data_IF_635102170038
#
_entry.id   IF_635102170038
#
_cell.length_a   1.000
_cell.length_b   1.000
_cell.length_c   1.000
_cell.angle_alpha   90.00
_cell.angle_beta   90.00
_cell.angle_gamma   90.00
#
_symmetry.space_group_name_H-M   'P 1'
#
loop_
_entity.id
_entity.type
_entity.pdbx_description
1 polymer ?
#
# COMPACT_ATOMS: atom_id res chain seq x y z
N UNK A 1 -5.77 -11.90 17.40
CA UNK A 1 -5.72 -11.80 15.81
C UNK A 1 -6.30 -11.27 15.01
N UNK A 2 -6.20 -10.06 14.93
CA UNK A 2 -7.12 -9.27 13.76
C UNK A 2 -7.24 -9.40 12.19
N UNK A 3 -8.78 -9.82 12.02
CA UNK A 3 -9.04 -10.24 10.43
C UNK A 3 -9.22 -8.71 9.97
N UNK A 4 -8.60 -8.52 9.16
CA UNK A 4 -9.33 -7.33 7.95
C UNK A 4 -10.07 -8.24 6.37
N UNK A 5 -11.43 -7.98 6.23
CA UNK A 5 -12.20 -8.65 5.19
C UNK A 5 -10.50 -8.40 3.77
N UNK A 6 -10.56 -9.78 3.15
CA UNK A 6 -9.63 -10.23 1.69
C UNK A 6 -10.08 -8.92 1.06
N UNK A 7 -9.03 -8.64 0.25
CA UNK A 7 -9.68 -7.63 -1.01
C UNK A 7 -10.58 -9.01 -2.26
N UNK A 8 -10.44 -10.03 -1.88
CA UNK A 8 -11.58 -10.72 -2.60
C UNK A 8 -13.24 -11.19 -1.74
N UNK A 9 -12.95 -10.64 -0.75
CA UNK A 9 -14.31 -10.29 -0.25
C UNK A 9 -14.91 -9.17 -0.53
N UNK A 10 -14.64 -8.43 -0.88
CA UNK A 10 -14.79 -6.68 -1.31
C UNK A 10 -15.08 -6.89 -3.00
N UNK A 11 -14.46 -7.72 -2.98
CA UNK A 11 -14.43 -7.83 -5.37
C UNK A 11 -15.47 -8.97 -5.67
N UNK A 12 -16.60 -8.77 -5.84
CA UNK A 12 -17.35 -9.84 -6.40
C UNK A 12 -16.88 -10.35 -7.94
N UNK A 13 -15.39 -11.10 -7.92
CA UNK A 13 -15.01 -11.71 -8.91
C UNK A 13 -14.78 -13.45 -8.52
N UNK A 14 -15.64 -14.19 -9.20
CA UNK A 14 -15.16 -15.41 -9.43
C UNK A 14 -13.75 -15.74 -9.70
N UNK A 15 -13.07 -15.07 -9.92
CA UNK A 15 -11.67 -15.16 -10.54
C UNK A 15 -10.57 -14.82 -9.59
N UNK A 16 -9.48 -15.39 -9.12
CA UNK A 16 -8.58 -14.99 -8.50
C UNK A 16 -7.10 -15.42 -8.49
N UNK A 17 -6.07 -14.82 -8.31
CA UNK A 17 -4.50 -14.97 -8.10
C UNK A 17 -4.59 -15.54 -6.51
N UNK A 18 -3.58 -16.51 -6.30
CA UNK A 18 -3.64 -16.87 -5.11
C UNK A 18 -2.22 -17.53 -5.21
N UNK A 19 -1.81 -16.44 -4.17
CA UNK A 19 0.48 -16.56 -4.22
C UNK A 19 0.02 -18.03 -2.70
N UNK A 20 0.87 -18.62 -3.00
CA UNK A 20 1.80 -19.78 -1.74
C UNK A 20 3.02 -19.71 -1.59
N UNK A 21 3.32 -20.01 -0.34
CA UNK A 21 4.70 -20.59 -0.16
C UNK A 21 5.39 -21.63 -0.92
N UNK A 22 6.44 -21.99 -0.57
CA UNK A 22 6.81 -23.55 -1.04
C UNK A 22 6.46 -24.58 -0.28
N UNK A 23 5.64 -24.68 0.83
CA UNK A 23 5.49 -25.18 1.42
C UNK A 23 3.35 -25.36 1.11
N UNK A 24 3.25 -23.90 0.71
CA UNK A 24 1.61 -24.11 0.98
C UNK A 24 0.93 -22.91 1.66
N UNK A 25 1.79 -22.36 2.85
CA UNK A 25 1.13 -21.42 3.24
C UNK A 25 0.70 -20.02 2.77
N UNK A 26 -0.51 -19.35 2.69
CA UNK A 26 -1.13 -18.60 1.70
C UNK A 26 -0.48 -17.16 2.15
N UNK A 27 0.30 -16.36 1.11
CA UNK A 27 1.20 -15.01 1.13
C UNK A 27 -0.05 -14.20 0.93
N UNK A 28 -0.85 -14.49 -0.19
CA UNK A 28 -1.47 -13.31 -0.84
C UNK A 28 -2.77 -13.58 -1.76
N UNK A 29 -3.80 -13.23 -1.96
CA UNK A 29 -4.91 -13.05 -3.11
C UNK A 29 -5.25 -12.44 -3.79
N UNK A 30 -5.26 -12.15 -4.83
CA UNK A 30 -5.76 -10.91 -5.69
C UNK A 30 -7.23 -11.27 -6.41
N UNK A 31 -7.85 -10.18 -6.40
CA UNK A 31 -9.17 -10.24 -7.17
C UNK A 31 -8.31 -10.34 -8.91
N UNK A 32 -8.51 -11.38 -9.82
CA UNK A 32 -7.93 -10.99 -10.74
C UNK A 32 -8.75 -9.70 -11.64
N UNK A 33 -10.12 -9.45 -11.56
CA UNK A 33 -10.31 -8.06 -12.22
C UNK A 33 -9.76 -6.75 -11.71
N UNK A 34 -8.66 -7.13 -10.39
CA UNK A 34 -8.71 -6.07 -9.86
C UNK A 34 -6.92 -5.51 -10.32
N UNK A 35 -6.41 -6.59 -11.09
CA UNK A 35 -5.44 -6.28 -11.38
C UNK A 35 -5.12 -5.95 -12.41
N UNK A 36 -6.13 -6.52 -13.17
CA UNK A 36 -6.45 -6.41 -14.94
C UNK A 36 -6.95 -4.96 -15.26
N UNK A 37 -7.67 -4.34 -14.43
CA UNK A 37 -7.97 -3.29 -14.27
C UNK A 37 -7.45 -2.15 -14.09
N UNK A 38 -6.10 -2.23 -13.24
CA UNK A 38 -5.58 -1.63 -12.50
C UNK A 38 -4.49 -1.15 -13.44
N UNK A 39 -3.51 -0.07 -12.97
CA UNK A 39 -2.56 0.51 -13.35
C UNK A 39 -1.40 -0.27 -13.84
N UNK A 40 -1.31 -1.47 -13.51
CA UNK A 40 -0.41 -2.68 -13.83
C UNK A 40 -0.80 -3.66 -13.89
N UNK A 41 -0.55 -4.96 -15.14
CA UNK A 41 -1.54 -5.71 -15.22
C UNK A 41 -0.34 -6.64 -15.37
N UNK A 42 1.00 -7.32 -14.76
CA UNK A 42 1.99 -7.73 -14.75
C UNK A 42 2.33 -8.67 -13.29
N UNK A 43 3.07 -9.69 -13.79
CA UNK A 43 3.89 -10.81 -12.71
C UNK A 43 4.43 -9.55 -11.18
N UNK A 44 4.98 -8.59 -12.01
CA UNK A 44 6.07 -7.82 -11.34
C UNK A 44 5.61 -7.54 -10.51
N UNK A 45 4.24 -6.69 -10.85
CA UNK A 45 3.37 -5.98 -9.58
C UNK A 45 3.04 -6.93 -8.44
N UNK A 46 2.68 -8.05 -8.57
CA UNK A 46 2.22 -9.25 -7.79
C UNK A 46 3.74 -9.36 -7.24
N UNK A 47 4.47 -9.58 -7.75
CA UNK A 47 5.68 -9.99 -7.00
C UNK A 47 6.39 -8.40 -6.20
N UNK A 48 5.87 -7.35 -6.66
CA UNK A 48 6.33 -6.52 -5.85
C UNK A 48 5.09 -6.25 -4.43
N UNK A 49 3.88 -6.53 -4.98
CA UNK A 49 2.80 -6.62 -3.51
C UNK A 49 3.71 -7.95 -2.24
N UNK A 50 3.94 -9.36 -2.87
CA UNK A 50 4.51 -10.00 -2.30
C UNK A 50 5.71 -9.84 -1.46
N UNK A 51 6.60 -8.59 -2.07
CA UNK A 51 7.85 -8.19 -1.13
C UNK A 51 7.53 -7.45 -0.18
N UNK A 52 6.52 -6.54 0.07
CA UNK A 52 5.49 -6.00 0.98
C UNK A 52 4.96 -6.90 2.29
N UNK A 53 4.72 -7.81 1.78
CA UNK A 53 4.11 -9.13 2.85
C UNK A 53 5.59 -9.67 3.37
N UNK A 54 6.33 -9.96 3.15
CA UNK A 54 7.21 -11.06 3.40
C UNK A 54 8.98 -10.52 3.70
N UNK A 55 9.35 -10.83 4.89
CA UNK A 55 10.47 -10.52 5.10
C UNK A 55 11.57 -10.59 4.69
N UNK A 56 12.31 -10.46 3.54
CA UNK A 56 13.11 -10.51 2.06
C UNK A 56 14.73 -11.02 3.52
N UNK A 57 14.55 -12.52 3.20
CA UNK A 57 15.89 -13.28 4.06
C UNK A 57 17.20 -12.58 2.70
N UNK A 58 16.55 -12.86 1.51
CA UNK A 58 17.90 -12.39 0.86
C UNK A 58 17.95 -10.88 -0.05
N UNK A 59 19.01 -10.54 -0.93
CA UNK A 59 18.89 -9.36 -1.10
C UNK A 59 18.21 -9.18 -2.86
N UNK A 60 17.45 -10.65 -3.19
CA UNK A 60 17.55 -11.35 -4.31
C UNK A 60 15.84 -11.04 -4.44
N UNK A 61 14.99 -10.87 -5.58
CA UNK A 61 13.93 -10.55 -5.72
C UNK A 61 13.41 -12.08 -6.28
N UNK A 62 12.07 -12.82 -5.69
CA UNK A 62 11.94 -14.24 -5.30
C UNK A 62 11.38 -14.43 -6.75
N UNK A 63 10.45 -15.45 -7.24
CA UNK A 63 9.95 -16.00 -8.38
C UNK A 63 8.35 -16.46 -8.14
N UNK A 64 8.08 -16.51 -9.22
CA UNK A 64 6.56 -17.04 -8.96
C UNK A 64 6.67 -18.68 -10.05
N UNK A 65 6.36 -19.41 -9.58
CA UNK A 65 6.03 -20.30 -10.28
C UNK A 65 4.36 -20.83 -10.59
N UNK A 66 4.18 -21.84 -11.63
CA UNK A 66 3.13 -22.39 -11.57
C UNK A 66 2.94 -23.89 -10.74
N UNK A 67 1.93 -24.52 -11.21
CA UNK A 67 1.36 -25.92 -10.32
C UNK A 67 2.47 -26.73 -11.38
N UNK A 68 2.81 -26.37 -12.57
CA UNK A 68 3.62 -27.71 -13.00
C UNK A 68 5.32 -27.10 -13.02
N UNK A 69 5.45 -26.20 -12.62
CA UNK A 69 7.01 -25.84 -11.65
C UNK A 69 7.47 -24.53 -12.63
N UNK A 70 6.86 -24.39 -13.55
CA UNK A 70 7.64 -23.57 -14.83
C UNK A 70 7.18 -22.13 -14.08
N UNK A 71 8.64 -21.15 -15.04
CA UNK A 71 8.85 -19.95 -14.13
C UNK A 71 7.93 -18.95 -15.04
N UNK A 72 7.38 -17.72 -14.48
CA UNK A 72 6.42 -16.64 -14.65
C UNK A 72 7.19 -16.03 -15.33
N UNK A 73 6.96 -15.03 -16.35
CA UNK A 73 8.04 -13.98 -16.84
C UNK A 73 7.16 -12.59 -16.10
N UNK A 74 7.94 -11.86 -15.31
CA UNK A 74 7.53 -10.59 -14.53
C UNK A 74 6.61 -9.90 -15.34
N UNK A 75 6.88 -9.49 -16.85
CA UNK A 75 6.36 -9.15 -17.60
C UNK A 75 5.33 -9.60 -17.87
N UNK A 76 4.51 -10.72 -17.94
CA UNK A 76 3.76 -11.12 -18.55
C UNK A 76 2.36 -11.29 -17.60
N UNK A 77 1.17 -10.90 -18.13
CA UNK A 77 -0.18 -11.11 -17.14
C UNK A 77 -0.79 -11.87 -16.55
N UNK A 78 -1.09 -12.00 -15.28
CA UNK A 78 -1.63 -12.95 -14.65
C UNK A 78 -2.73 -13.45 -14.97
N UNK A 79 -3.05 -14.75 -14.41
CA UNK A 79 -4.20 -15.60 -15.18
C UNK A 79 -4.48 -15.59 -13.45
N UNK A 80 -5.65 -16.23 -13.87
CA UNK A 80 -6.62 -16.86 -12.38
C UNK A 80 -6.13 -18.21 -12.17
N UNK A 81 -5.80 -18.66 -10.55
CA UNK A 81 -5.46 -20.06 -10.51
C UNK A 81 -4.22 -19.72 -9.01
N UNK A 82 -3.34 -20.77 -8.39
CA UNK A 82 -2.61 -21.17 -7.40
C UNK A 82 -0.91 -20.95 -7.87
N UNK A 83 -0.54 -20.01 -7.83
CA UNK A 83 0.93 -20.18 -7.48
C UNK A 83 1.77 -19.70 -6.92
N UNK A 84 2.95 -20.16 -6.87
CA UNK A 84 3.84 -20.58 -5.52
C UNK A 84 5.26 -20.07 -5.83
N UNK A 85 5.05 -19.16 -4.91
CA UNK A 85 6.36 -18.12 -4.79
C UNK A 85 7.41 -19.01 -3.71
N UNK A 86 9.02 -18.59 -4.96
CA UNK A 86 9.91 -19.20 -4.38
C UNK A 86 10.93 -18.10 -4.16
N UNK A 87 11.77 -18.35 -2.42
CA UNK A 87 13.23 -17.14 -2.78
C UNK A 87 14.11 -17.95 -3.79
N UNK A 88 14.89 -16.85 -4.45
CA UNK A 88 15.75 -17.57 -5.23
C UNK A 88 17.05 -18.33 -4.55
N UNK A 89 17.45 -18.01 -3.15
CA UNK A 89 18.17 -18.54 -2.18
C UNK A 89 18.14 -19.94 -2.00
N UNK A 90 18.43 -21.07 -2.95
CA UNK A 90 18.36 -22.48 -2.74
C UNK A 90 18.29 -23.07 -1.61
N UNK A 91 18.89 -22.61 -0.23
CA UNK A 91 18.93 -23.22 1.21
C UNK A 91 17.36 -22.39 1.71
N UNK A 92 16.97 -21.34 1.23
CA UNK A 92 15.45 -20.63 1.83
C UNK A 92 14.40 -21.38 0.82
N UNK A 93 14.70 -21.94 -0.66
CA UNK A 93 13.77 -22.36 -1.40
C UNK A 93 13.08 -23.00 -0.94
N UNK A 94 12.85 -24.52 0.00
CA UNK A 94 12.07 -24.95 1.11
C UNK A 94 11.75 -24.89 2.58
N UNK A 95 12.03 -23.37 3.17
CA UNK A 95 11.44 -22.61 3.98
C UNK A 95 10.62 -22.12 4.02
N UNK A 96 9.69 -21.87 4.96
CA UNK A 96 8.25 -21.11 5.04
C UNK A 96 8.82 -19.26 4.90
N UNK A 97 7.97 -19.25 4.68
CA UNK A 97 7.90 -17.54 4.29
C UNK A 97 7.60 -16.83 5.89
N UNK A 98 8.34 -15.69 6.34
CA UNK A 98 8.41 -15.15 7.41
C UNK A 98 7.92 -13.48 6.95
N UNK A 99 6.61 -13.85 7.65
CA UNK A 99 5.72 -12.39 7.33
C UNK A 99 5.91 -11.31 7.84
N UNK A 100 5.89 -9.84 7.10
CA UNK A 100 6.49 -8.99 7.49
C UNK A 100 5.39 -8.37 8.93
N UNK A 101 5.53 -7.90 9.51
CA UNK A 101 4.81 -6.91 10.79
C UNK A 101 3.68 -5.81 10.28
N UNK A 102 3.83 -5.25 9.13
CA UNK A 102 2.87 -4.40 8.18
C UNK A 102 3.17 -3.05 8.24
N UNK A 103 2.99 -2.24 7.91
CA UNK A 103 3.05 -0.50 8.11
C UNK A 103 3.05 0.02 9.80
N UNK A 104 3.88 0.72 9.96
CA UNK A 104 3.99 1.58 11.13
C UNK A 104 3.34 2.92 10.94
N UNK A 105 1.87 3.23 10.74
CA UNK A 105 1.77 4.31 10.44
C UNK A 105 1.48 5.19 11.96
N UNK A 106 0.78 5.19 12.79
CA UNK A 106 0.25 6.03 13.77
C UNK A 106 1.27 5.90 14.90
N UNK A 107 1.91 4.86 15.33
CA UNK A 107 2.98 4.36 16.11
C UNK A 107 4.01 3.75 15.66
N UNK A 108 5.40 3.58 16.19
CA UNK A 108 6.14 2.99 15.86
C UNK A 108 5.82 1.42 17.01
N UNK A 109 6.00 0.49 16.07
CA UNK A 109 5.91 -0.97 16.82
C UNK A 109 4.43 -1.29 16.93
N UNK A 110 3.48 -0.53 16.38
CA UNK A 110 1.98 -0.86 16.65
C UNK A 110 1.12 -0.93 15.12
N UNK A 111 0.63 -2.54 14.81
CA UNK A 111 -0.09 -2.56 13.91
C UNK A 111 -1.16 -2.22 14.32
N UNK A 112 -1.74 -1.05 12.66
CA UNK A 112 -3.08 -0.31 12.86
C UNK A 112 -4.20 -1.08 13.43
N UNK A 113 -5.51 -0.07 13.65
CA UNK A 113 -6.74 -0.81 14.40
C UNK A 113 -7.74 -0.55 12.63
N UNK A 114 -7.96 -1.61 12.35
CA UNK A 114 -8.62 -1.74 11.30
C UNK A 114 -10.73 -1.09 11.42
N UNK A 115 -10.82 -1.21 12.99
CA UNK A 115 -11.89 -1.06 13.56
C UNK A 115 -11.51 0.88 14.12
N UNK A 116 -10.34 1.35 13.63
CA UNK A 116 -10.10 2.26 13.93
C UNK A 116 -11.03 3.36 14.37
N UNK A 117 -11.25 4.26 15.27
CA UNK A 117 -12.36 5.60 16.12
C UNK A 117 -12.77 6.13 14.99
N UNK A 118 -13.61 7.25 15.15
CA UNK A 118 -13.81 7.87 14.48
C UNK A 118 -13.40 9.01 13.83
N UNK A 119 -12.29 9.61 14.97
CA UNK A 119 -11.23 10.31 15.30
C UNK A 119 -10.42 10.05 13.96
N UNK A 120 -10.41 10.74 12.65
CA UNK A 120 -9.68 11.08 11.93
C UNK A 120 -8.49 11.70 12.46
N UNK A 121 -7.10 11.37 12.87
CA UNK A 121 -6.06 12.20 13.25
C UNK A 121 -5.22 12.89 12.50
N UNK A 122 -5.38 12.79 11.22
CA UNK A 122 -4.79 12.92 10.26
C UNK A 122 -5.53 14.54 9.26
N UNK A 123 -7.09 14.44 9.82
CA UNK A 123 -8.17 15.91 9.50
C UNK A 123 -7.51 16.97 9.54
N UNK A 124 -6.70 17.54 8.67
CA UNK A 124 -5.89 18.93 8.68
C UNK A 124 -7.57 20.07 9.02
N UNK A 125 -8.87 19.62 8.89
CA UNK A 125 -9.82 20.51 9.28
C UNK A 125 -9.47 21.17 10.68
N UNK A 126 -8.62 21.15 11.61
CA UNK A 126 -7.98 21.33 12.70
C UNK A 126 -7.36 22.48 12.29
N UNK A 127 -7.51 23.68 13.35
CA UNK A 127 -7.35 24.98 12.73
C UNK A 127 -6.40 25.42 13.41
N UNK A 128 -4.96 25.27 12.75
CA UNK A 128 -3.80 25.64 12.62
C UNK A 128 -3.34 26.66 11.53
N UNK A 129 -2.43 27.63 11.90
CA UNK A 129 -2.10 28.51 9.96
C UNK A 129 -1.79 27.27 9.54
N UNK A 130 -0.52 26.88 10.07
CA UNK A 130 0.18 26.25 8.71
C UNK A 130 -1.18 24.68 8.54
N UNK A 131 -1.73 24.02 8.87
CA UNK A 131 -3.05 22.98 8.44
C UNK A 131 -3.70 24.16 7.44
N UNK A 132 -4.14 25.01 7.79
CA UNK A 132 -4.64 25.76 6.77
C UNK A 132 -3.74 25.80 5.34
N UNK A 133 -2.35 26.80 5.19
CA UNK A 133 -1.94 26.59 4.46
C UNK A 133 -1.10 25.41 3.75
N UNK A 134 -1.37 24.45 4.48
CA UNK A 134 -0.71 22.79 3.44
C UNK A 134 -2.32 22.85 2.94
N UNK A 135 -3.75 22.39 3.80
CA UNK A 135 -4.41 22.37 2.38
C UNK A 135 -5.14 23.36 1.68
N UNK A 136 -4.69 24.63 1.41
CA UNK A 136 -4.88 25.56 0.77
C UNK A 136 -4.03 25.30 -0.46
N UNK A 137 -2.64 24.95 -0.56
CA UNK A 137 -1.46 24.26 -1.06
C UNK A 137 -2.22 23.53 -2.12
N UNK A 138 -2.46 22.35 -1.29
CA UNK A 138 -2.68 21.13 -1.85
C UNK A 138 -4.25 21.27 -2.52
N UNK A 139 -5.29 22.12 -2.43
CA UNK A 139 -6.24 22.68 -3.00
C UNK A 139 -5.65 22.68 -4.55
N UNK A 140 -4.91 24.23 -4.06
CA UNK A 140 -4.12 24.97 -6.01
C UNK A 140 -3.27 23.94 -6.63
N UNK A 141 -2.74 22.87 -5.77
CA UNK A 141 -1.98 21.87 -6.82
C UNK A 141 -2.72 20.99 -7.41
N UNK A 142 -4.07 20.10 -6.81
CA UNK A 142 -4.24 19.50 -7.11
C UNK A 142 -5.76 19.82 -8.20
N UNK A 143 -6.31 20.31 -7.10
CA UNK A 143 -8.19 21.08 -7.35
C UNK A 143 -8.72 19.85 -7.18
N UNK A 144 -8.80 18.81 -7.20
CA UNK A 144 -9.73 17.76 -6.78
C UNK A 144 -9.22 16.31 -5.89
N UNK A 145 -9.88 15.03 -6.00
CA UNK A 145 -9.53 14.38 -5.39
C UNK A 145 -8.75 13.33 -6.51
N UNK A 146 -7.46 13.22 -6.11
CA UNK A 146 -6.56 12.18 -6.81
C UNK A 146 -6.63 10.67 -7.14
N UNK A 147 -7.64 10.46 -6.24
CA UNK A 147 -7.97 9.08 -6.85
C UNK A 147 -9.47 9.42 -7.78
N UNK A 148 -10.98 10.07 -7.28
CA UNK A 148 -12.01 9.58 -7.42
C UNK A 148 -12.53 10.98 -8.56
N UNK A 149 -11.20 11.92 -8.65
CA UNK A 149 -11.81 13.38 -9.55
C UNK A 149 -12.99 14.58 -8.82
N UNK A 150 -13.59 14.25 -7.47
CA UNK A 150 -14.34 15.08 -6.98
C UNK A 150 -14.00 16.29 -7.09
N UNK A 151 -14.66 16.86 -6.56
CA UNK A 151 -14.12 18.80 -6.66
C UNK A 151 -13.82 18.86 -5.13
N UNK A 152 -12.77 20.33 -4.91
CA UNK A 152 -12.06 19.53 -3.77
C UNK A 152 -12.77 19.95 -2.49
N UNK A 153 -14.06 21.09 -2.49
CA UNK A 153 -14.83 20.99 -1.75
C UNK A 153 -15.19 19.40 -0.77
N UNK A 154 -15.49 18.69 -1.61
CA UNK A 154 -15.70 17.34 -0.84
C UNK A 154 -14.63 16.33 -0.37
N UNK A 155 -13.28 17.46 -0.25
CA UNK A 155 -12.06 16.87 0.21
C UNK A 155 -11.53 16.76 1.39
N UNK A 156 -10.60 16.40 1.73
CA UNK A 156 -9.66 16.45 3.00
C UNK A 156 -8.31 16.43 2.55
N UNK A 157 -7.57 16.73 3.18
CA UNK A 157 -5.90 17.21 2.91
C UNK A 157 -5.28 16.26 3.39
N UNK A 158 -4.85 15.14 2.83
CA UNK A 158 -4.27 13.91 3.93
C UNK A 158 -3.19 13.77 3.80
N UNK A 159 -2.28 13.81 5.03
CA UNK A 159 -0.84 13.48 4.31
C UNK A 159 -0.51 12.11 4.56
N UNK A 160 0.69 12.08 4.15
CA UNK A 160 0.92 11.10 2.81
C UNK A 160 1.81 10.00 4.63
N UNK A 161 2.56 10.77 4.76
CA UNK A 161 3.12 10.15 6.17
C UNK A 161 2.54 10.90 7.23
N UNK A 162 1.99 10.19 8.38
CA UNK A 162 1.14 10.92 9.58
C UNK A 162 1.80 12.33 10.64
N UNK A 163 0.85 13.40 10.47
CA UNK A 163 1.19 14.65 10.80
C UNK A 163 2.17 14.15 12.39
N UNK A 164 1.42 13.21 13.24
CA UNK A 164 1.72 12.70 14.63
C UNK A 164 3.10 11.98 14.34
N UNK A 165 4.10 12.19 13.16
CA UNK A 165 5.15 11.22 12.95
C UNK A 165 5.89 11.63 12.09
N UNK A 166 6.38 12.96 13.28
CA UNK A 166 7.70 14.09 12.73
C UNK A 166 8.77 13.09 12.48
N UNK A 167 9.25 12.14 13.49
CA UNK A 167 10.63 11.34 13.29
C UNK A 167 10.65 10.98 11.99
N UNK A 168 9.84 10.31 10.65
CA UNK A 168 9.74 9.91 9.76
C UNK A 168 10.36 11.21 9.10
N UNK A 169 9.78 12.31 8.94
CA UNK A 169 10.48 13.44 8.25
C UNK A 169 12.02 14.09 8.92
N UNK A 170 11.87 13.77 9.58
CA UNK A 170 13.42 14.39 10.39
C UNK A 170 14.40 13.15 9.34
N UNK A 171 13.74 11.91 9.58
CA UNK A 171 14.70 10.95 8.87
C UNK A 171 15.13 11.02 7.20
N UNK A 172 14.02 11.41 6.68
CA UNK A 172 14.09 11.67 4.97
C UNK A 172 14.89 13.49 4.61
N UNK A 173 14.54 13.74 5.69
CA UNK A 173 14.87 15.31 5.05
C UNK A 173 16.13 15.95 6.44
N UNK A 174 16.23 15.50 7.51
CA UNK A 174 17.15 15.83 7.88
C UNK A 174 16.97 17.39 8.40
N UNK A 175 18.18 17.42 8.89
CA UNK A 175 18.35 19.03 9.69
C UNK A 175 18.01 20.41 8.33
N UNK A 176 17.67 20.63 7.28
CA UNK A 176 17.02 21.12 6.46
C UNK A 176 16.19 22.13 6.71
N UNK A 177 15.92 22.60 7.82
CA UNK A 177 15.30 23.79 8.19
C UNK A 177 13.34 23.81 7.83
N UNK A 178 12.91 24.01 8.52
CA UNK A 178 11.25 24.08 8.20
C UNK A 178 10.38 22.85 9.02
N UNK A 179 9.11 23.34 8.12
CA UNK A 179 8.18 22.21 8.87
C UNK A 179 7.83 20.64 7.29
N UNK A 180 8.57 20.44 6.84
CA UNK A 180 8.33 19.08 5.75
C UNK A 180 7.34 18.75 5.77
N UNK A 181 6.70 18.87 6.85
CA UNK A 181 4.96 17.99 6.69
C UNK A 181 4.11 18.75 6.31
N UNK A 182 4.31 20.16 6.18
CA UNK A 182 3.42 21.02 5.21
C UNK A 182 3.60 21.16 4.13
N UNK A 183 4.93 20.94 3.35
CA UNK A 183 5.21 20.88 1.93
C UNK A 183 3.82 20.12 1.36
N UNK A 184 3.31 20.96 -0.14
CA UNK A 184 2.39 20.27 -0.58
C UNK A 184 3.00 18.84 -1.27
N UNK A 185 3.92 18.62 -1.29
CA UNK A 185 4.62 17.15 -1.86
C UNK A 185 4.89 16.14 -0.53
N UNK A 186 3.97 16.01 0.69
CA UNK A 186 3.70 15.39 1.44
C UNK A 186 2.39 15.32 1.89
N UNK A 187 1.71 15.16 1.09
CA UNK A 187 0.04 15.15 1.36
C UNK A 187 -0.48 14.81 -0.21
N UNK A 188 -1.83 14.68 -0.25
CA UNK A 188 -2.47 14.37 -1.32
C UNK A 188 -4.00 14.90 -0.90
N UNK A 189 -4.67 15.40 -1.95
CA UNK A 189 -5.58 15.69 -1.83
C UNK A 189 -6.90 14.86 -1.84
N UNK A 190 -7.76 13.59 -1.14
CA UNK A 190 -8.79 12.62 -1.19
C UNK A 190 -10.23 13.15 -0.61
N UNK A 191 -11.00 12.72 -1.32
CA UNK A 191 -12.42 12.82 -0.85
C UNK A 191 -12.75 12.45 0.21
N UNK A 192 -13.43 12.83 1.02
CA UNK A 192 -13.74 12.25 2.64
C UNK A 192 -13.62 10.93 2.78
N UNK A 193 -14.60 10.05 2.28
CA UNK A 193 -14.82 8.84 2.97
C UNK A 193 -13.21 7.84 2.34
N UNK A 194 -12.85 8.40 1.40
CA UNK A 194 -11.27 7.98 0.51
C UNK A 194 -10.20 8.52 1.54
N UNK A 195 -10.24 9.84 2.27
CA UNK A 195 -8.95 9.88 3.31
C UNK A 195 -9.27 8.65 4.10
N UNK A 196 -10.76 8.84 4.97
CA UNK A 196 -10.84 7.70 6.18
C UNK A 196 -10.34 6.17 5.42
N UNK A 197 -10.41 5.78 4.76
CA UNK A 197 -9.74 4.54 4.35
C UNK A 197 -8.13 4.88 3.96
N UNK A 198 -7.84 6.12 3.37
CA UNK A 198 -6.62 6.00 3.76
C UNK A 198 -5.65 5.73 5.06
N UNK A 199 -6.38 6.46 5.90
CA UNK A 199 -5.83 6.80 6.91
C UNK A 199 -5.81 5.20 7.93
N UNK A 200 -6.69 4.70 7.39
CA UNK A 200 -7.08 3.10 8.33
C UNK A 200 -5.93 2.38 7.26
N UNK A 201 -5.18 2.79 6.67
CA UNK A 201 -4.48 1.65 5.90
C UNK A 201 -5.05 0.46 5.24
N UNK A 202 -6.46 1.40 4.59
CA UNK A 202 -7.00 -0.26 3.78
C UNK A 202 -6.41 0.41 2.20
N UNK A 203 -6.20 1.52 2.04
CA UNK A 203 -5.41 1.34 0.76
C UNK A 203 -4.19 1.97 0.72
N UNK A 204 -3.11 1.91 -0.14
CA UNK A 204 -2.03 2.69 -0.50
C UNK A 204 -1.68 2.84 -1.97
N UNK A 205 -0.68 4.26 -2.07
CA UNK A 205 -0.15 4.10 -4.00
C UNK A 205 0.98 2.97 -4.10
N UNK A 206 1.10 2.89 -4.90
CA UNK A 206 1.74 1.87 -5.94
C UNK A 206 2.40 2.98 -6.70
N UNK A 207 3.73 3.12 -6.48
CA UNK A 207 4.98 3.75 -7.75
C UNK A 207 4.73 2.89 -8.69
N UNK A 208 4.24 2.89 -9.58
CA UNK A 208 4.70 2.21 -11.13
C UNK A 208 5.93 2.94 -11.60
N UNK A 209 6.38 2.12 -11.64
CA UNK A 209 8.29 1.95 -12.57
C UNK A 209 7.91 2.57 -13.97
N UNK A 210 7.92 3.81 -14.89
CA UNK A 210 7.98 3.83 -16.31
C UNK A 210 9.03 3.10 -16.59
N UNK A 211 8.80 2.67 -17.61
CA UNK A 211 9.43 2.72 -18.74
C UNK A 211 9.88 3.49 -19.41
#
# INVERSE_FOLDING_TARGET
MKTYPLALDLWDSGSSVIIRSAIGTRIASFPLNFISRGGDNSWSYVLYVIGQLIIPESSRTGIIKDEHGRVLDPNERPSAGVFFFFQEDPQLAQTDVSFSSGPEYFSSIKAPNPEGSISTRSDSKRSSVNQSRFRISLIARDGRCVVSGAHWESCTASHIVPASRPDIYDRFYGDEGGLPMFRPSAGLLLRDDLHHAFDRLMFSFYQKVSD
#
